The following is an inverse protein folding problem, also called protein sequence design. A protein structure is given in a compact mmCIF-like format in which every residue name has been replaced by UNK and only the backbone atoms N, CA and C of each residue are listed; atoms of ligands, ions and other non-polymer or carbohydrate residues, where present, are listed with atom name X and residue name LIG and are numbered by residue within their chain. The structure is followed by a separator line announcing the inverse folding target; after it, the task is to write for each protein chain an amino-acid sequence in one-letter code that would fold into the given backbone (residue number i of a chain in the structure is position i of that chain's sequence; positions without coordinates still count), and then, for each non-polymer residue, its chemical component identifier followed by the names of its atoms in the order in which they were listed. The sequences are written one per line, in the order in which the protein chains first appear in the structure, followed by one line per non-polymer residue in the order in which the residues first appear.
data_IF_229570799357
#
_entry.id   IF_229570799357
#
_cell.length_a   1.000
_cell.length_b   1.000
_cell.length_c   1.000
_cell.angle_alpha   90.00
_cell.angle_beta   90.00
_cell.angle_gamma   90.00
#
_symmetry.space_group_name_H-M   'P 1'
#
loop_
_entity.id
_entity.type
_entity.pdbx_description
1 polymer ?
#
# COMPACT_ATOMS: atom_id res chain seq x y z
N UNK A 1 -13.12 10.33 -0.11
CA UNK A 1 -12.56 10.14 0.58
C UNK A 1 -11.93 8.72 0.80
N UNK A 2 -10.58 8.83 1.42
CA UNK A 2 -9.75 7.72 1.06
C UNK A 2 -10.16 6.23 2.25
N UNK A 3 -10.05 5.02 1.47
CA UNK A 3 -10.06 3.84 1.81
C UNK A 3 -9.13 4.28 3.52
N UNK A 4 -8.24 4.84 4.00
CA UNK A 4 -7.67 5.27 4.99
C UNK A 4 -8.39 5.50 5.93
N UNK A 5 -9.66 6.74 5.67
CA UNK A 5 -10.46 6.79 6.61
C UNK A 5 -10.99 5.55 7.34
N UNK A 6 -11.82 4.48 6.15
CA UNK A 6 -11.90 3.73 6.78
C UNK A 6 -12.07 2.57 7.81
N UNK A 7 -10.26 2.64 7.61
CA UNK A 7 -9.39 1.85 8.70
C UNK A 7 -9.25 2.60 9.77
N UNK A 8 -9.49 3.41 10.20
CA UNK A 8 -9.40 4.21 11.36
C UNK A 8 -10.20 3.19 12.32
N UNK A 9 -11.09 3.03 12.53
CA UNK A 9 -11.70 2.25 14.32
C UNK A 9 -10.75 1.00 14.23
N UNK A 10 -10.02 0.61 13.50
CA UNK A 10 -9.37 -0.70 13.32
C UNK A 10 -8.06 -0.60 13.46
N UNK A 11 -7.20 0.52 14.16
CA UNK A 11 -5.93 1.11 14.05
C UNK A 11 -6.10 2.38 15.22
N UNK A 12 -7.56 1.79 16.06
CA UNK A 12 -7.18 2.61 17.31
C UNK A 12 -7.17 4.51 17.12
N UNK A 13 -7.80 4.55 16.15
CA UNK A 13 -8.57 5.84 15.70
C UNK A 13 -9.74 6.50 15.65
N UNK A 14 -10.89 5.54 15.70
CA UNK A 14 -12.15 5.33 16.15
C UNK A 14 -12.81 7.06 16.93
N UNK A 15 -11.72 7.80 17.64
CA UNK A 15 -11.93 9.02 17.90
C UNK A 15 -12.01 10.10 16.51
N UNK A 16 -10.95 9.96 15.78
CA UNK A 16 -10.89 10.48 14.75
C UNK A 16 -11.88 10.09 13.48
N UNK A 17 -12.23 8.95 13.21
CA UNK A 17 -13.24 7.99 12.38
C UNK A 17 -14.62 8.86 12.97
N UNK A 18 -15.05 9.08 14.18
CA UNK A 18 -16.31 9.82 14.08
C UNK A 18 -16.46 11.55 14.36
N UNK A 19 -15.30 11.61 13.75
CA UNK A 19 -14.93 13.47 13.20
C UNK A 19 -15.78 13.80 11.98
N UNK A 20 -15.00 12.58 11.07
CA UNK A 20 -15.41 12.99 9.78
C UNK A 20 -16.84 12.66 9.05
N UNK A 21 -17.15 13.61 8.09
CA UNK A 21 -18.18 13.36 7.61
C UNK A 21 -18.87 12.78 6.41
N UNK A 22 -18.88 11.72 6.15
CA UNK A 22 -18.62 10.80 5.21
C UNK A 22 -18.96 11.15 3.57
N UNK A 23 -20.02 12.17 3.42
CA UNK A 23 -20.70 12.87 2.61
C UNK A 23 -19.81 14.19 2.16
N UNK A 24 -18.94 14.64 2.72
CA UNK A 24 -18.04 15.43 2.34
C UNK A 24 -16.56 15.35 1.83
N UNK A 25 -16.47 16.33 1.32
CA UNK A 25 -15.01 16.15 0.61
C UNK A 25 -13.92 15.92 1.79
N UNK A 26 -12.57 14.89 1.50
CA UNK A 26 -11.64 15.01 2.58
C UNK A 26 -11.35 16.15 3.14
N UNK A 27 -11.07 17.38 2.27
CA UNK A 27 -10.23 18.38 2.86
C UNK A 27 -11.49 19.69 2.53
N UNK A 28 -12.88 19.43 2.89
CA UNK A 28 -13.97 20.50 3.25
C UNK A 28 -13.59 20.85 4.64
N UNK A 29 -14.91 21.86 4.53
CA UNK A 29 -14.87 22.41 6.10
C UNK A 29 -14.60 22.10 7.55
N UNK A 30 -15.18 20.35 7.45
CA UNK A 30 -15.69 19.95 8.62
C UNK A 30 -14.30 18.53 8.41
N UNK A 31 -14.11 18.37 7.29
CA UNK A 31 -13.03 17.02 7.16
C UNK A 31 -11.91 17.69 7.49
N UNK A 32 -11.24 18.98 6.97
CA UNK A 32 -10.28 19.56 6.42
C UNK A 32 -8.74 19.59 7.84
N UNK A 33 -9.19 20.23 9.17
CA UNK A 33 -8.71 19.91 10.24
C UNK A 33 -8.62 18.85 10.31
N UNK A 34 -9.67 17.72 9.97
CA UNK A 34 -9.29 16.12 10.72
C UNK A 34 -7.81 15.55 9.81
N UNK A 35 -8.16 16.30 8.76
CA UNK A 35 -7.21 15.18 7.58
C UNK A 35 -6.08 16.12 7.48
N UNK A 36 -5.74 17.20 8.55
CA UNK A 36 -4.46 17.46 8.72
C UNK A 36 -3.80 17.24 9.66
N UNK A 37 -4.01 16.04 10.48
CA UNK A 37 -3.61 15.68 11.74
C UNK A 37 -2.50 14.95 10.86
N UNK A 38 -1.47 14.73 11.65
CA UNK A 38 -0.48 14.05 11.96
C UNK A 38 -0.59 12.46 12.26
N UNK A 39 -0.84 11.62 11.58
CA UNK A 39 -0.93 9.82 12.02
C UNK A 39 0.24 9.18 11.62
N UNK A 40 0.98 9.10 12.73
CA UNK A 40 2.45 8.46 12.67
C UNK A 40 1.90 6.72 12.10
N UNK A 41 1.08 6.29 11.73
CA UNK A 41 0.60 5.20 11.25
C UNK A 41 0.27 5.07 9.66
N UNK A 42 0.18 6.55 8.95
CA UNK A 42 0.12 6.30 7.51
C UNK A 42 1.58 6.96 7.29
N UNK A 43 2.76 7.32 8.59
CA UNK A 43 3.82 8.00 7.89
C UNK A 43 4.81 6.92 7.98
N UNK A 44 6.17 7.26 5.97
CA UNK A 44 7.06 6.81 6.70
C UNK A 44 8.25 7.46 6.98
N UNK A 45 9.17 7.26 7.98
CA UNK A 45 10.45 8.29 9.17
C UNK A 45 11.14 9.10 7.78
N UNK A 46 11.13 8.01 6.69
CA UNK A 46 12.29 8.14 5.42
C UNK A 46 11.77 9.33 4.83
N UNK A 47 10.64 9.65 4.60
CA UNK A 47 10.14 10.97 3.93
C UNK A 47 10.53 12.27 4.61
N UNK A 48 10.48 13.25 3.71
CA UNK A 48 10.93 14.49 4.77
C UNK A 48 9.49 14.92 5.30
N UNK A 49 9.51 15.74 6.85
CA UNK A 49 7.96 15.97 7.12
C UNK A 49 7.84 17.22 6.14
N UNK A 50 6.56 17.14 6.02
CA UNK A 50 5.31 18.44 5.59
C UNK A 50 4.84 19.05 6.46
N UNK A 51 4.65 20.27 6.25
CA UNK A 51 3.45 21.27 6.61
C UNK A 51 1.67 21.69 6.10
N UNK A 52 1.20 20.74 6.35
CA UNK A 52 0.52 20.01 7.49
C UNK A 52 1.35 18.52 7.28
N UNK A 53 2.29 17.87 8.29
CA UNK A 53 2.31 16.14 8.18
C UNK A 53 1.56 15.23 8.08
N UNK A 54 1.03 15.62 6.89
CA UNK A 54 -0.59 14.86 6.96
C UNK A 54 -0.62 13.94 5.33
N UNK A 55 1.02 13.56 5.23
CA UNK A 55 0.98 12.94 3.97
C UNK A 55 1.15 11.60 4.59
N UNK A 56 1.25 10.60 3.30
CA UNK A 56 1.51 9.03 3.10
C UNK A 56 2.31 8.51 1.68
N UNK A 57 2.96 7.74 2.10
CA UNK A 57 4.10 6.69 0.55
C UNK A 57 2.80 5.86 0.90
N UNK A 58 2.44 5.11 1.58
CA UNK A 58 1.35 3.81 1.40
C UNK A 58 0.16 4.01 0.48
N UNK A 59 0.28 3.32 -0.54
CA UNK A 59 -1.10 3.53 -1.45
C UNK A 59 -1.18 2.38 -2.42
N UNK A 60 -2.83 2.27 -2.23
CA UNK A 60 -2.65 0.82 -3.63
C UNK A 60 -2.58 0.84 -5.04
N UNK A 61 -2.89 -0.04 -5.49
CA UNK A 61 -3.14 0.14 -7.10
C UNK A 61 -4.56 -0.02 -7.76
N UNK A 62 -5.14 0.66 -8.27
CA UNK A 62 -6.42 0.55 -9.15
C UNK A 62 -6.24 0.51 -10.47
N UNK A 63 -7.56 -0.84 -10.57
CA UNK A 63 -7.80 -1.42 -11.87
C UNK A 63 -6.53 -2.45 -12.30
N UNK A 64 -6.62 -3.17 -13.65
CA UNK A 64 -5.86 -3.72 -14.43
C UNK A 64 -5.25 -5.34 -13.85
N UNK A 65 -6.27 -5.75 -12.74
CA UNK A 65 -6.48 -6.61 -12.11
C UNK A 65 -5.97 -6.61 -10.93
N UNK A 66 -5.18 -5.40 -10.31
CA UNK A 66 -5.62 -5.15 -8.79
C UNK A 66 -6.79 -4.96 -7.70
N UNK A 67 -6.44 -5.69 -6.76
CA UNK A 67 -7.78 -5.70 -5.53
C UNK A 67 -8.55 -5.17 -5.22
N UNK A 68 -8.32 -3.45 -5.44
CA UNK A 68 -8.75 -2.33 -5.85
C UNK A 68 -8.98 -2.23 -7.32
N UNK A 69 -10.55 -2.07 -7.62
CA UNK A 69 -10.89 -1.88 -8.53
C UNK A 69 -12.49 -0.94 -8.54
N UNK A 70 -12.20 -0.06 -9.97
CA UNK A 70 -13.79 1.20 -9.39
C UNK A 70 -14.48 0.05 -10.24
N UNK A 71 -14.50 -0.93 -11.29
CA UNK A 71 -15.95 -1.35 -11.77
C UNK A 71 -16.36 -3.09 -10.85
N UNK A 72 -15.24 -3.17 -9.65
CA UNK A 72 -15.31 -4.61 -9.40
C UNK A 72 -15.10 -4.92 -7.80
N UNK A 73 -15.84 -5.18 -7.08
CA UNK A 73 -15.84 -5.43 -5.91
C UNK A 73 -14.89 -7.04 -5.65
N UNK A 74 -13.79 -6.59 -5.03
CA UNK A 74 -13.23 -8.14 -4.76
C UNK A 74 -13.66 -8.23 -3.59
N UNK A 75 -13.35 -9.36 -3.10
CA UNK A 75 -13.33 -10.70 -2.03
C UNK A 75 -12.16 -11.56 -1.77
N UNK A 76 -12.09 -11.89 -0.56
CA UNK A 76 -10.74 -12.88 -0.09
C UNK A 76 -10.76 -13.86 -1.20
N UNK A 77 -11.93 -14.99 -1.70
CA UNK A 77 -12.07 -15.98 -2.43
C UNK A 77 -11.73 -15.58 -4.08
N UNK A 78 -11.83 -14.13 -4.39
CA UNK A 78 -11.30 -13.81 -5.71
C UNK A 78 -9.60 -13.46 -6.00
N UNK A 79 -9.23 -13.91 -4.90
CA UNK A 79 -7.67 -13.60 -4.91
C UNK A 79 -6.67 -14.70 -5.45
N UNK A 80 -7.23 -15.13 -6.60
CA UNK A 80 -6.57 -16.98 -7.21
C UNK A 80 -5.58 -17.41 -7.08
N UNK A 81 -4.43 -16.33 -7.12
CA UNK A 81 -2.82 -16.35 -6.73
C UNK A 81 -2.56 -16.01 -5.20
N UNK A 82 -3.11 -16.70 -4.55
CA UNK A 82 -3.39 -16.41 -3.34
C UNK A 82 -2.75 -14.91 -2.52
N UNK A 83 -3.55 -15.12 -1.35
CA UNK A 83 -3.72 -13.82 -0.59
C UNK A 83 -2.19 -13.42 0.00
N UNK A 84 -1.53 -14.39 -0.17
CA UNK A 84 0.39 -13.86 0.50
C UNK A 84 0.88 -13.71 -0.58
N UNK A 85 0.52 -13.93 -1.61
CA UNK A 85 1.42 -13.62 -3.03
C UNK A 85 1.03 -12.76 -3.83
N UNK A 86 -0.09 -11.90 -3.36
CA UNK A 86 -0.77 -10.57 -3.95
C UNK A 86 -0.41 -9.58 -2.98
N UNK A 87 0.16 -8.36 -3.73
CA UNK A 87 0.46 -6.94 -2.86
C UNK A 87 -1.15 -6.81 -3.30
N UNK A 88 -1.56 -5.87 -1.54
CA UNK A 88 -2.26 -4.75 -1.31
C UNK A 88 -2.36 -3.74 -1.70
N UNK A 89 -1.47 -3.38 -0.74
CA UNK A 89 -0.35 -2.00 -1.11
C UNK A 89 1.00 -1.91 -1.26
N UNK A 90 1.47 -0.21 -1.34
CA UNK A 90 2.65 -0.43 -1.53
C UNK A 90 3.53 1.03 -0.89
N UNK A 91 4.51 1.13 -0.92
CA UNK A 91 5.06 2.19 -0.23
C UNK A 91 5.37 3.15 -1.85
N UNK A 92 5.16 4.07 -2.20
CA UNK A 92 4.95 4.75 -3.46
C UNK A 92 5.91 6.11 -3.14
N UNK A 93 6.57 6.48 -4.25
CA UNK A 93 7.32 7.61 -4.46
C UNK A 93 6.80 9.09 -4.14
N UNK A 94 5.73 9.11 -4.62
CA UNK A 94 5.25 10.46 -4.22
C UNK A 94 4.01 9.73 -3.18
N UNK A 95 4.01 10.79 -2.15
CA UNK A 95 3.09 10.90 -1.45
C UNK A 95 1.77 11.90 -1.67
N UNK A 96 0.50 11.19 -0.89
CA UNK A 96 -0.33 11.66 -0.60
C UNK A 96 -0.87 12.37 0.16
N UNK A 97 -1.98 13.03 1.10
CA UNK A 97 -2.50 13.20 1.79
C UNK A 97 -3.48 11.74 2.63
N UNK A 98 -3.28 11.71 3.70
CA UNK A 98 -3.71 9.99 4.24
C UNK A 98 -5.32 10.15 3.68
N UNK A 99 -5.97 10.97 4.11
CA UNK A 99 -7.46 11.38 4.08
C UNK A 99 -8.30 11.48 2.54
N UNK A 100 -7.03 11.88 1.43
CA UNK A 100 -7.22 12.20 0.21
C UNK A 100 -7.30 10.33 -1.01
N UNK A 101 -8.55 10.32 -1.63
CA UNK A 101 -8.18 9.08 -2.43
C UNK A 101 -7.58 9.98 -4.00
N UNK A 102 -5.89 9.27 -3.60
CA UNK A 102 -5.45 9.41 -4.71
C UNK A 102 -4.52 8.20 -5.10
N UNK A 103 -4.60 7.12 -5.56
CA UNK A 103 -3.90 5.82 -5.81
C UNK A 103 -3.29 5.67 -6.85
N UNK A 104 -2.78 4.52 -7.25
CA UNK A 104 -1.96 4.35 -8.22
C UNK A 104 -2.55 3.86 -8.99
N UNK A 105 -2.91 4.09 -10.28
CA UNK A 105 -3.57 3.78 -11.82
C UNK A 105 -2.59 2.33 -12.38
N UNK A 106 -3.08 1.41 -12.07
CA UNK A 106 -2.34 -0.30 -12.40
C UNK A 106 -2.76 -0.41 -13.79
N UNK A 107 -1.83 -0.86 -15.07
CA UNK A 107 -2.37 -1.49 -16.31
C UNK A 107 -1.21 -1.81 -16.20
N UNK A 108 -1.29 -3.77 -16.76
CA UNK A 108 -0.17 -4.51 -16.80
C UNK A 108 0.90 -4.26 -17.70
N UNK A 109 0.01 -3.61 -18.78
CA UNK A 109 1.46 -3.79 -19.99
C UNK A 109 1.85 -2.14 -20.35
N UNK A 110 1.64 -1.36 -18.88
CA UNK A 110 2.23 0.34 -18.60
C UNK A 110 3.58 -0.02 -17.91
N UNK A 111 4.24 0.95 -18.00
CA UNK A 111 5.20 1.05 -17.01
C UNK A 111 4.75 1.42 -15.61
N UNK A 112 5.36 0.63 -13.93
CA UNK A 112 4.93 1.17 -12.94
C UNK A 112 5.28 2.36 -12.84
N UNK A 113 4.71 3.13 -12.10
CA UNK A 113 4.77 4.59 -11.28
C UNK A 113 6.37 4.58 -10.47
N UNK A 114 6.64 5.69 -10.15
CA UNK A 114 8.01 5.74 -9.30
C UNK A 114 7.48 4.63 -7.76
N UNK A 115 8.23 3.80 -7.49
CA UNK A 115 7.87 3.38 -6.03
C UNK A 115 9.43 3.56 -4.95
N UNK A 116 9.18 3.07 -3.72
CA UNK A 116 9.91 3.61 -2.59
C UNK A 116 10.43 4.61 -2.19
N UNK A 117 11.13 4.97 -1.12
CA UNK A 117 12.15 5.90 -0.80
C UNK A 117 13.30 6.37 -1.78
N UNK A 118 13.54 7.23 -2.29
CA UNK A 118 14.88 7.47 -2.75
C UNK A 118 16.37 6.82 -1.70
N UNK A 119 16.39 6.87 -0.64
CA UNK A 119 17.18 6.70 -0.26
C UNK A 119 17.53 4.99 0.58
N UNK A 120 16.40 4.34 0.28
CA UNK A 120 16.14 2.63 0.42
C UNK A 120 16.53 1.78 -0.95
N UNK A 121 17.19 0.68 -0.80
CA UNK A 121 17.07 -0.30 -2.07
C UNK A 121 16.25 -1.03 -2.31
N UNK A 122 14.61 -1.45 -1.16
CA UNK A 122 14.17 -1.70 -0.71
C UNK A 122 12.48 -1.10 -0.65
N UNK A 123 11.66 -1.28 -0.61
CA UNK A 123 9.95 -1.33 -0.86
C UNK A 123 9.23 -1.87 0.29
N UNK A 124 8.93 -1.26 1.01
CA UNK A 124 7.75 -2.09 2.11
C UNK A 124 6.44 -2.65 1.62
N UNK A 125 5.78 -3.40 1.37
CA UNK A 125 4.59 -3.95 0.37
C UNK A 125 3.81 -4.63 2.24
N UNK A 126 2.33 -4.43 1.64
CA UNK A 126 1.58 -4.69 2.49
C UNK A 126 0.66 -6.01 1.62
N UNK A 127 0.67 -7.30 1.81
CA UNK A 127 0.27 -8.06 1.40
C UNK A 127 -1.25 -8.69 2.04
N UNK A 128 -1.91 -9.25 0.91
CA UNK A 128 -3.51 -9.02 1.61
C UNK A 128 -4.00 -10.03 2.21
N UNK A 129 -2.85 -10.93 2.99
CA UNK A 129 -3.13 -11.99 4.10
C UNK A 129 -2.45 -10.67 5.31
N UNK A 130 -1.79 -9.55 5.07
CA UNK A 130 -1.80 -8.65 6.44
C UNK A 130 -0.55 -8.47 6.57
N UNK A 131 0.65 -9.18 5.81
CA UNK A 131 1.82 -9.96 6.22
C UNK A 131 2.44 -8.69 5.44
N UNK A 132 3.79 -8.19 5.60
CA UNK A 132 4.45 -6.85 5.11
C UNK A 132 5.82 -7.75 4.24
N UNK A 133 6.09 -7.08 3.57
CA UNK A 133 7.78 -7.90 2.40
C UNK A 133 8.26 -6.76 2.49
N UNK A 134 9.32 -6.58 1.83
CA UNK A 134 10.27 -5.75 1.43
C UNK A 134 10.99 -6.30 0.09
N UNK A 135 9.97 -5.54 -0.92
CA UNK A 135 10.24 -5.93 -2.27
C UNK A 135 11.80 -5.10 -2.60
N UNK A 136 12.78 -5.92 -3.65
CA UNK A 136 14.15 -5.34 -3.58
C UNK A 136 13.94 -4.44 -4.58
N UNK A 137 14.08 -2.99 -4.67
CA UNK A 137 14.15 -2.01 -5.60
C UNK A 137 14.62 -2.85 -7.44
N UNK A 138 16.26 -3.52 -7.51
CA UNK A 138 15.84 -3.80 -8.15
C UNK A 138 15.72 -4.81 -8.89
N UNK A 139 14.14 -5.30 -8.47
CA UNK A 139 13.64 -6.96 -8.97
C UNK A 139 12.91 -6.69 -10.22
N UNK A 140 13.11 -7.47 -11.16
CA UNK A 140 12.29 -7.31 -12.41
C UNK A 140 10.78 -6.89 -11.99
N UNK A 141 10.55 -5.52 -12.95
CA UNK A 141 9.08 -5.08 -12.51
C UNK A 141 8.33 -6.15 -13.62
N UNK A 142 8.11 -7.42 -14.34
CA UNK A 142 7.28 -8.18 -14.45
C UNK A 142 7.20 -9.15 -13.02
N UNK A 143 7.87 -9.19 -12.09
CA UNK A 143 7.46 -9.89 -10.95
C UNK A 143 6.83 -9.26 -10.10
N UNK A 144 6.87 -7.48 -9.81
CA UNK A 144 6.20 -7.12 -8.86
C UNK A 144 5.25 -7.08 -9.77
N UNK A 145 4.51 -6.72 -11.29
CA UNK A 145 3.65 -6.95 -11.99
C UNK A 145 2.83 -7.91 -11.54
N UNK A 146 3.29 -9.14 -11.62
CA UNK A 146 2.32 -10.32 -11.48
C UNK A 146 1.93 -10.48 -9.61
N UNK A 147 2.98 -9.83 -9.04
CA UNK A 147 2.66 -9.36 -7.29
C UNK A 147 1.60 -8.32 -7.50
N UNK A 148 1.22 -7.55 -8.24
CA UNK A 148 -0.02 -6.51 -7.76
C UNK A 148 -1.37 -7.53 -8.44
N UNK A 149 -1.32 -8.00 -9.60
CA UNK A 149 -2.12 -8.85 -10.09
C UNK A 149 -3.17 -10.36 -9.37
N UNK A 150 -4.62 -10.00 -8.65
CA UNK A 150 -4.86 -10.79 -8.06
C UNK A 150 -5.02 -12.39 -8.62
N UNK A 151 -5.15 -12.63 -9.71
CA UNK A 151 -5.52 -13.64 -10.82
C UNK A 151 -5.04 -13.65 -12.22
N UNK A 152 -3.79 -13.59 -11.67
CA UNK A 152 -2.42 -14.03 -13.17
C UNK A 152 -2.23 -14.95 -13.78
N UNK A 153 -2.11 -15.70 -12.32
CA UNK A 153 -1.61 -17.32 -12.51
C UNK A 153 0.00 -17.32 -12.61
N UNK A 154 0.60 -15.90 -12.72
CA UNK A 154 1.92 -16.33 -12.36
C UNK A 154 2.48 -16.56 -10.99
N UNK A 155 3.65 -17.21 -11.06
CA UNK A 155 4.84 -18.00 -9.95
C UNK A 155 5.93 -16.67 -9.88
N UNK A 156 5.74 -16.40 -8.26
CA UNK A 156 6.90 -15.10 -8.04
C UNK A 156 8.31 -16.01 -7.66
N UNK A 157 9.57 -15.67 -8.04
CA UNK A 157 10.44 -16.30 -7.82
C UNK A 157 10.44 -15.83 -5.43
N UNK A 158 11.31 -17.16 -5.40
CA UNK A 158 11.13 -17.24 -3.70
C UNK A 158 12.27 -15.99 -3.14
N UNK A 159 12.93 -15.66 -3.69
CA UNK A 159 13.76 -14.17 -3.44
C UNK A 159 13.29 -12.95 -3.44
N UNK A 160 12.01 -12.54 -3.93
CA UNK A 160 11.61 -11.29 -4.82
C UNK A 160 11.44 -10.39 -3.86
N UNK A 161 11.58 -10.93 -2.44
CA UNK A 161 11.30 -9.59 -1.82
C UNK A 161 12.30 -9.98 -0.76
N UNK A 162 13.41 -9.02 0.00
CA UNK A 162 14.47 -8.83 0.58
C UNK A 162 14.38 -10.46 1.84
N UNK A 163 14.86 -11.56 1.65
CA UNK A 163 15.33 -12.34 2.94
C UNK A 163 15.67 -11.62 4.41
N UNK A 164 14.70 -11.59 5.33
CA UNK A 164 15.38 -12.53 6.50
C UNK A 164 16.32 -13.56 5.80
N UNK A 165 17.49 -13.28 5.58
CA UNK A 165 18.34 -15.06 5.08
C UNK A 165 18.29 -15.84 6.55
N UNK A 166 17.80 -16.59 6.25
CA UNK A 166 17.49 -17.94 7.26
C UNK A 166 18.74 -17.44 8.49
N UNK A 167 18.59 -17.32 9.87
CA UNK A 167 19.56 -17.12 10.64
C UNK A 167 20.22 -18.23 9.72
N UNK A 168 22.13 -17.22 10.02
CA UNK A 168 23.70 -18.52 9.36
C UNK A 168 23.35 -19.88 10.56
N UNK A 169 22.80 -19.77 11.57
CA UNK A 169 22.75 -20.63 12.60
C UNK A 169 21.53 -21.70 12.67
N UNK A 170 20.61 -21.74 11.64
CA UNK A 170 19.21 -22.49 11.67
C UNK A 170 19.23 -23.55 10.63
N UNK A 171 20.46 -23.57 9.85
CA UNK A 171 21.28 -25.09 8.85
C UNK A 171 21.62 -25.54 9.57
N UNK A 172 21.29 -26.56 10.56
CA UNK A 172 22.68 -27.25 11.43
C UNK A 172 21.54 -28.66 12.37
N UNK A 173 21.32 -29.21 11.78
CA UNK A 173 20.63 -31.08 12.38
C UNK A 173 20.43 -31.69 10.80
#
# INVERSE_FOLDING_TARGET
MSWRVALLPYIEQNKRYKQFKLDEAWDGPTNGPVARITLPEFNDRAWPSTDPNNQTPYRVFVGGGAIFDERKKMTFSDVGDGTSNTIMLIGATQTVPWAQYNELPFAPNAPLPPLGVPRRDWIPVGMVDGSVRMANKSIDPQVLKAAITANGGESLPEDWYWPWKRDPYTTGK
#
